data_IF_896914558766
#
_entry.id   IF_896914558766
#
_cell.length_a   1.000
_cell.length_b   1.000
_cell.length_c   1.000
_cell.angle_alpha   90.00
_cell.angle_beta   90.00
_cell.angle_gamma   90.00
#
_symmetry.space_group_name_H-M   'P 1'
#
loop_
_entity.id
_entity.type
_entity.pdbx_description
1 polymer ?
#
# COMPACT_ATOMS: atom_id res chain seq x y z
N UNK A 1 -3.85 -13.52 -0.59
CA UNK A 1 -3.04 -14.44 0.11
C UNK A 1 -1.93 -14.49 0.83
N UNK A 2 -1.27 -13.35 0.24
CA UNK A 2 -0.20 -12.62 0.62
C UNK A 2 -0.30 -11.30 1.77
N UNK A 3 -0.94 -10.43 1.16
CA UNK A 3 -1.15 -9.10 1.69
C UNK A 3 -2.35 -9.50 2.52
N UNK A 4 -2.75 -10.22 2.92
CA UNK A 4 -4.06 -10.78 3.88
C UNK A 4 -3.34 -11.35 5.06
N UNK A 5 -1.69 -12.32 4.39
CA UNK A 5 -1.07 -12.71 6.07
C UNK A 5 -0.13 -11.62 6.06
N UNK A 6 -0.33 -10.35 6.02
CA UNK A 6 1.32 -9.67 5.82
C UNK A 6 0.43 -8.88 6.67
N UNK A 7 -1.05 -8.17 6.21
CA UNK A 7 -1.58 -6.88 6.88
C UNK A 7 -2.53 -7.72 8.07
N UNK A 8 -2.83 -8.57 7.79
CA UNK A 8 -4.11 -9.61 8.42
C UNK A 8 -5.29 -8.73 8.97
N UNK A 9 -5.68 -8.90 10.04
CA UNK A 9 -7.43 -7.76 10.49
C UNK A 9 -7.49 -6.69 9.68
N UNK A 10 -6.07 -5.96 9.51
CA UNK A 10 -5.61 -4.51 8.78
C UNK A 10 -6.33 -4.76 7.06
N UNK A 11 -5.74 -5.54 6.67
CA UNK A 11 -6.29 -6.05 5.02
C UNK A 11 -7.49 -5.22 4.52
N UNK A 12 -7.59 -4.69 3.80
CA UNK A 12 -8.81 -4.17 3.17
C UNK A 12 -8.53 -4.37 2.27
N UNK A 13 -9.56 -4.27 0.67
CA UNK A 13 -9.73 -4.45 -0.53
C UNK A 13 -9.62 -2.51 -0.80
N UNK A 14 -8.81 -2.16 -1.81
CA UNK A 14 -9.10 -0.60 -1.97
C UNK A 14 -10.29 0.28 -2.58
N UNK A 15 -10.75 0.70 -2.71
CA UNK A 15 -11.83 1.56 -2.85
C UNK A 15 -11.25 1.99 -4.52
N UNK A 16 -12.18 1.65 -5.65
CA UNK A 16 -11.40 3.19 -7.00
C UNK A 16 -11.62 4.27 -6.48
N UNK A 17 -10.48 4.74 -7.57
CA UNK A 17 -10.34 6.57 -6.68
C UNK A 17 -9.86 7.31 -7.84
N UNK A 18 -10.50 8.75 -8.17
CA UNK A 18 -9.99 9.18 -8.81
C UNK A 18 -8.60 9.70 -9.10
N UNK A 19 -7.33 9.41 -8.41
CA UNK A 19 -6.16 9.96 -8.01
C UNK A 19 -5.48 9.47 -9.69
N UNK A 20 -5.22 10.70 -9.88
CA UNK A 20 -3.91 10.11 -10.74
C UNK A 20 -2.62 9.99 -10.42
N UNK A 21 -1.95 8.67 -11.15
CA UNK A 21 -1.02 8.22 -10.85
C UNK A 21 -0.53 7.58 -11.62
N UNK A 22 1.00 7.82 -12.14
CA UNK A 22 1.75 7.38 -13.77
C UNK A 22 2.11 6.29 -13.44
N UNK A 23 2.20 5.26 -12.33
CA UNK A 23 2.10 3.78 -12.40
C UNK A 23 1.13 3.17 -13.40
N UNK A 24 -0.34 3.71 -13.74
CA UNK A 24 -0.86 3.30 -14.96
C UNK A 24 -0.05 2.96 -16.46
N UNK A 25 1.05 3.87 -16.62
CA UNK A 25 2.05 3.50 -17.83
C UNK A 25 2.52 2.21 -17.56
N UNK A 26 3.51 1.77 -16.50
CA UNK A 26 3.68 0.41 -16.51
C UNK A 26 2.86 -0.68 -16.39
N UNK A 27 1.51 -0.83 -16.08
CA UNK A 27 0.49 -1.22 -16.07
C UNK A 27 -0.28 -1.70 -17.20
N UNK A 28 0.00 -0.85 -18.29
CA UNK A 28 -0.36 -0.75 -19.54
C UNK A 28 0.22 -1.68 -20.46
N UNK A 29 1.37 -2.03 -19.92
CA UNK A 29 2.76 -2.92 -20.82
C UNK A 29 2.98 -4.17 -20.24
N UNK A 30 2.60 -4.50 -18.71
CA UNK A 30 2.69 -5.74 -17.87
C UNK A 30 1.52 -5.46 -17.21
N UNK A 31 1.31 -7.44 -16.68
CA UNK A 31 0.24 -7.33 -15.45
C UNK A 31 0.37 -6.34 -14.30
N UNK A 32 0.22 -5.38 -13.70
CA UNK A 32 0.22 -4.57 -13.05
C UNK A 32 -0.39 -4.81 -11.40
N UNK A 33 0.08 -4.63 -10.27
CA UNK A 33 -1.10 -4.74 -9.20
C UNK A 33 -0.31 -3.39 -8.22
N UNK A 34 -1.39 -2.18 -8.35
CA UNK A 34 -1.14 -1.13 -6.89
C UNK A 34 -1.27 -1.14 -6.36
N UNK A 35 -0.93 -0.79 -5.10
CA UNK A 35 -1.70 -1.04 -3.59
C UNK A 35 -1.71 0.11 -2.65
N UNK A 36 -2.40 0.31 -1.59
CA UNK A 36 -2.08 1.33 -0.87
C UNK A 36 -1.76 1.36 0.53
N UNK A 37 -0.45 1.58 1.16
CA UNK A 37 -0.05 1.73 2.27
C UNK A 37 -0.43 2.24 3.40
N UNK A 38 -1.72 1.79 4.27
CA UNK A 38 -1.91 2.29 5.63
C UNK A 38 -1.17 3.25 6.23
N UNK A 39 -0.71 4.66 6.58
CA UNK A 39 0.32 5.19 7.19
C UNK A 39 -0.75 6.03 8.21
N UNK A 40 -2.01 6.16 8.47
CA UNK A 40 -2.61 6.92 9.20
C UNK A 40 -2.17 6.62 10.71
N UNK A 41 -2.17 8.24 11.72
CA UNK A 41 -1.83 8.08 13.06
C UNK A 41 -2.99 7.26 13.52
N UNK A 42 -3.03 6.62 14.84
CA UNK A 42 -3.92 6.17 16.00
C UNK A 42 -4.56 7.88 16.43
N UNK A 43 -3.71 8.69 16.48
CA UNK A 43 -4.01 10.22 16.47
C UNK A 43 -4.84 11.24 15.45
N UNK A 44 -6.10 11.14 15.56
CA UNK A 44 -7.01 11.77 14.61
C UNK A 44 -7.01 13.36 14.24
N UNK A 45 -5.61 13.87 14.92
CA UNK A 45 -5.64 15.23 15.26
C UNK A 45 -4.04 15.19 13.57
N UNK A 46 -3.21 14.15 13.95
CA UNK A 46 -2.24 14.25 13.13
C UNK A 46 -2.82 13.36 11.25
N UNK A 47 -4.32 13.41 10.91
CA UNK A 47 -4.83 12.86 10.29
C UNK A 47 -5.39 13.33 8.94
N UNK A 48 -4.35 13.76 7.86
CA UNK A 48 -4.08 14.65 7.07
C UNK A 48 -4.08 13.98 5.64
N UNK A 49 -4.93 14.95 4.62
CA UNK A 49 -4.72 14.04 3.09
C UNK A 49 -3.19 14.54 2.56
N UNK A 50 -2.74 13.54 1.60
CA UNK A 50 -1.73 13.69 0.71
C UNK A 50 -1.83 15.24 -0.03
N UNK A 51 -0.95 15.97 -0.06
CA UNK A 51 -0.77 16.97 -0.46
C UNK A 51 -0.93 18.29 0.65
N UNK A 52 -1.22 18.19 1.88
CA UNK A 52 -1.53 18.97 2.91
C UNK A 52 -0.19 19.41 3.74
N UNK A 53 -0.23 20.61 3.63
CA UNK A 53 1.29 21.13 4.54
C UNK A 53 1.31 20.32 5.80
N UNK A 54 0.06 19.61 6.41
CA UNK A 54 0.11 19.36 7.40
C UNK A 54 0.10 17.19 7.32
N UNK A 55 0.31 16.85 6.01
CA UNK A 55 0.64 15.36 5.63
C UNK A 55 1.88 14.69 6.78
N UNK A 56 0.85 13.81 7.71
CA UNK A 56 1.60 13.02 8.15
C UNK A 56 1.81 11.71 8.30
N UNK A 57 2.56 10.73 7.74
CA UNK A 57 2.89 9.35 7.87
C UNK A 57 3.43 8.64 9.03
N UNK A 58 2.66 7.98 9.32
CA UNK A 58 2.76 7.15 10.54
C UNK A 58 3.97 6.14 10.22
N UNK A 59 5.09 6.37 10.73
CA UNK A 59 6.22 5.59 10.53
C UNK A 59 6.25 3.57 11.01
N UNK A 60 5.28 3.81 11.78
CA UNK A 60 4.86 2.62 12.08
C UNK A 60 4.12 1.32 10.84
N UNK A 61 3.84 2.28 9.56
CA UNK A 61 3.49 1.34 8.23
C UNK A 61 5.01 0.85 8.02
N UNK A 62 5.94 1.64 8.15
CA UNK A 62 7.57 0.81 6.98
C UNK A 62 7.52 -0.30 7.32
N UNK A 63 7.86 -0.83 8.58
CA UNK A 63 8.05 -2.14 8.31
C UNK A 63 6.76 -3.09 7.77
N UNK A 64 5.79 -2.88 7.92
CA UNK A 64 4.27 -3.61 7.06
C UNK A 64 4.89 -2.93 5.62
N UNK A 65 4.77 -1.89 5.03
CA UNK A 65 5.45 -2.07 3.29
C UNK A 65 6.14 -3.23 3.07
N UNK A 66 7.40 -3.11 3.72
CA UNK A 66 8.64 -3.68 3.21
C UNK A 66 8.51 -4.80 3.23
N UNK A 67 7.50 -5.76 4.16
CA UNK A 67 7.01 -7.01 4.59
C UNK A 67 6.04 -7.00 2.97
N UNK A 68 5.14 -6.30 3.00
CA UNK A 68 4.34 -6.68 1.79
C UNK A 68 5.00 -6.77 0.44
N UNK A 69 5.92 -5.77 0.41
CA UNK A 69 6.56 -6.06 -1.08
C UNK A 69 7.64 -6.74 -1.48
N UNK A 70 8.29 -7.17 -0.09
CA UNK A 70 9.27 -8.76 0.05
C UNK A 70 8.65 -9.92 -0.30
N UNK A 71 7.13 -10.50 0.54
CA UNK A 71 6.44 -11.04 0.40
C UNK A 71 5.83 -11.43 -1.07
N UNK A 72 5.36 -10.51 -1.61
CA UNK A 72 4.65 -10.57 -2.54
C UNK A 72 6.27 -11.02 -3.72
N UNK A 73 7.23 -10.54 -3.93
CA UNK A 73 8.16 -10.74 -4.51
C UNK A 73 8.93 -12.25 -4.52
N UNK A 74 8.70 -12.56 -3.09
CA UNK A 74 9.14 -14.23 -2.79
C UNK A 74 8.06 -15.12 -3.29
N UNK A 75 6.97 -15.04 -3.03
CA UNK A 75 5.40 -15.59 -3.37
C UNK A 75 5.70 -15.72 -4.61
N UNK A 76 5.75 -14.77 -5.08
CA UNK A 76 5.36 -14.48 -6.86
C UNK A 76 6.60 -15.32 -7.66
N UNK A 77 8.25 -15.10 -7.04
CA UNK A 77 9.04 -15.69 -7.68
C UNK A 77 8.83 -17.48 -7.23
N UNK A 78 8.76 -17.32 -5.79
CA UNK A 78 8.44 -19.03 -5.73
C UNK A 78 7.42 -19.81 -6.29
N UNK A 79 5.79 -19.27 -6.73
CA UNK A 79 4.80 -19.85 -6.80
C UNK A 79 5.45 -20.52 -8.47
N UNK A 80 5.32 -22.01 -8.14
CA UNK A 80 5.64 -22.58 -9.69
C UNK A 80 4.35 -22.92 -10.22
#
# INVERSE_FOLDING_TARGET
>A
PTLEKVAGDRFREAPQTATAEDFSYFAKEVPGLFLFLGVASDDPTLVHPNHSPRFYADERALPVGVKALTSLTLDYMLAK
#
